data_IF_429754785554
#
_entry.id   IF_429754785554
#
_cell.length_a   1.000
_cell.length_b   1.000
_cell.length_c   1.000
_cell.angle_alpha   90.00
_cell.angle_beta   90.00
_cell.angle_gamma   90.00
#
_symmetry.space_group_name_H-M   'P 1'
#
loop_
_entity.id
_entity.type
_entity.pdbx_description
1 polymer ?
#
# COMPACT_ATOMS: atom_id res chain seq x y z
N UNK A 1 2.69 17.91 -22.36
CA UNK A 1 3.28 17.26 -21.19
C UNK A 1 2.81 15.96 -20.90
N UNK A 2 3.45 14.71 -20.84
CA UNK A 2 2.15 13.34 -20.45
C UNK A 2 2.28 13.32 -19.12
N UNK A 3 1.23 12.79 -18.60
CA UNK A 3 0.92 12.47 -17.14
C UNK A 3 0.71 10.77 -17.50
N UNK A 4 1.24 10.18 -16.34
CA UNK A 4 0.53 8.81 -16.32
C UNK A 4 -0.68 9.08 -15.12
N UNK A 5 -1.71 9.33 -15.72
CA UNK A 5 -3.30 9.62 -14.40
C UNK A 5 -3.34 8.04 -13.33
N UNK A 6 -3.26 6.72 -13.82
CA UNK A 6 -3.26 6.06 -12.81
C UNK A 6 -2.06 5.21 -13.63
N UNK A 7 -1.54 4.19 -12.81
CA UNK A 7 -0.90 2.97 -12.74
C UNK A 7 -0.95 2.07 -11.27
N UNK A 8 -0.93 0.89 -11.33
CA UNK A 8 -0.74 -0.42 -10.34
C UNK A 8 0.32 -1.01 -9.97
N UNK A 9 0.46 -1.52 -8.92
CA UNK A 9 1.63 -2.90 -8.71
C UNK A 9 1.25 -3.82 -9.21
N UNK A 10 -0.33 -3.94 -9.49
CA UNK A 10 -1.23 -5.37 -10.10
C UNK A 10 -1.32 -5.32 -11.38
N UNK A 11 -1.95 -6.77 -11.26
CA UNK A 11 -2.49 -6.63 -13.35
C UNK A 11 -3.44 -5.58 -13.01
N UNK A 12 -4.14 -5.84 -14.87
CA UNK A 12 -5.06 -4.79 -15.12
C UNK A 12 -6.23 -4.73 -14.40
N UNK A 13 -6.42 -5.92 -13.95
CA UNK A 13 -8.09 -6.35 -13.23
C UNK A 13 -8.34 -5.95 -11.89
N UNK A 14 -7.09 -4.91 -11.53
CA UNK A 14 -6.38 -4.75 -10.07
C UNK A 14 -6.06 -5.43 -9.01
N UNK A 15 -5.80 -6.74 -9.57
CA UNK A 15 -5.54 -7.80 -8.52
C UNK A 15 -4.87 -8.83 -8.63
N UNK A 16 -3.88 -9.46 -7.61
CA UNK A 16 -2.81 -10.88 -8.57
C UNK A 16 -1.52 -9.91 -8.33
N UNK A 17 -0.39 -10.28 -7.91
CA UNK A 17 0.63 -9.52 -7.37
C UNK A 17 1.03 -9.21 -5.94
N UNK A 18 1.88 -8.44 -5.53
CA UNK A 18 2.12 -7.11 -6.10
C UNK A 18 3.32 -7.41 -7.12
N UNK A 19 3.46 -6.58 -8.27
CA UNK A 19 4.69 -7.46 -9.19
C UNK A 19 5.63 -6.12 -8.80
N UNK A 20 6.84 -5.84 -7.30
CA UNK A 20 7.34 -4.52 -7.30
C UNK A 20 8.31 -4.22 -8.39
N UNK A 21 8.96 -5.69 -8.42
CA UNK A 21 10.17 -5.36 -9.51
C UNK A 21 9.90 -4.95 -10.63
N UNK A 22 8.86 -5.02 -11.36
CA UNK A 22 8.30 -4.42 -12.62
C UNK A 22 7.90 -2.75 -12.31
N UNK A 23 6.94 -2.80 -10.94
CA UNK A 23 6.52 -1.42 -10.64
C UNK A 23 7.87 -0.20 -10.63
N UNK A 24 9.20 -0.73 -9.92
CA UNK A 24 10.12 -0.07 -9.68
C UNK A 24 10.67 0.36 -11.20
N UNK A 25 10.78 -0.46 -12.35
CA UNK A 25 11.32 -0.49 -13.59
C UNK A 25 10.20 0.58 -14.14
N UNK A 26 8.99 0.96 -13.69
CA UNK A 26 8.28 1.77 -14.62
C UNK A 26 8.08 2.93 -13.93
N UNK A 27 8.55 3.06 -12.65
CA UNK A 27 8.54 4.40 -11.63
C UNK A 27 10.19 4.87 -11.77
N UNK A 28 11.47 4.43 -12.06
CA UNK A 28 12.57 4.70 -12.49
C UNK A 28 12.48 5.30 -13.78
N UNK A 29 11.83 5.12 -14.84
CA UNK A 29 11.32 5.66 -16.31
C UNK A 29 11.00 6.64 -16.44
N UNK A 30 9.18 6.63 -15.28
CA UNK A 30 8.43 7.91 -15.32
C UNK A 30 9.59 9.13 -14.87
N UNK A 31 10.20 8.74 -13.57
CA UNK A 31 11.00 9.74 -12.74
C UNK A 31 12.39 10.11 -13.92
N UNK A 32 12.37 9.60 -14.33
CA UNK A 32 13.74 9.87 -15.56
C UNK A 32 13.52 10.39 -16.61
N UNK A 33 12.73 10.75 -17.24
CA UNK A 33 11.60 11.66 -18.06
C UNK A 33 10.53 12.51 -17.00
N UNK A 34 10.57 12.99 -16.54
CA UNK A 34 10.03 14.21 -15.58
C UNK A 34 8.52 13.96 -15.86
N UNK A 35 7.56 12.62 -15.66
CA UNK A 35 6.07 12.64 -16.33
C UNK A 35 5.68 11.84 -14.79
N UNK A 36 4.85 12.99 -14.57
CA UNK A 36 4.14 12.60 -13.02
C UNK A 36 3.40 11.50 -13.15
N UNK A 37 2.93 10.83 -11.73
CA UNK A 37 2.18 9.48 -11.94
C UNK A 37 1.24 9.42 -10.66
N UNK A 38 -0.15 8.84 -10.82
CA UNK A 38 -0.87 8.42 -9.78
C UNK A 38 -1.40 7.22 -9.19
N UNK A 39 -0.28 6.22 -8.47
CA UNK A 39 -1.15 5.29 -8.18
C UNK A 39 -2.67 5.25 -7.75
N UNK A 40 -3.57 3.74 -8.19
CA UNK A 40 -4.34 3.59 -8.07
C UNK A 40 -4.38 2.10 -6.78
N UNK A 41 -4.95 2.08 -5.47
CA UNK A 41 -6.17 3.18 -5.76
C UNK A 41 -6.19 3.61 -4.05
N UNK A 42 -6.84 4.43 -3.13
CA UNK A 42 -6.93 4.67 -2.07
C UNK A 42 -8.38 3.94 -1.56
N UNK A 43 -8.07 2.37 -1.58
CA UNK A 43 -9.37 2.10 -1.42
C UNK A 43 -8.83 0.68 0.01
N UNK A 44 -9.70 0.17 0.90
CA UNK A 44 -9.96 -1.09 1.64
C UNK A 44 -10.49 -2.18 0.79
N UNK A 45 -10.29 -2.23 -0.49
CA UNK A 45 -11.20 -3.53 -1.52
C UNK A 45 -10.20 -4.77 -1.18
N UNK A 46 -10.54 -5.59 -0.60
CA UNK A 46 -9.80 -7.04 -0.79
C UNK A 46 -8.98 -7.08 -2.08
N UNK A 47 -8.41 -6.12 -2.87
CA UNK A 47 -7.71 -6.68 -4.29
C UNK A 47 -6.58 -6.11 -3.74
N UNK A 48 -5.58 -6.43 -4.99
CA UNK A 48 -3.79 -6.37 -4.29
C UNK A 48 -3.66 -4.63 -4.75
N UNK A 49 -4.33 -4.00 -5.58
CA UNK A 49 -3.66 -2.46 -5.82
C UNK A 49 -4.50 -1.62 -4.77
N UNK A 50 -5.39 -1.95 -3.66
CA UNK A 50 -5.75 -1.23 -2.51
C UNK A 50 -4.53 -0.99 -1.51
N UNK A 51 -4.67 0.52 -1.76
CA UNK A 51 -3.42 0.71 -0.49
C UNK A 51 -3.42 0.41 0.83
N UNK A 52 -4.87 0.02 1.61
CA UNK A 52 -5.11 -0.19 2.66
C UNK A 52 -5.77 -1.71 3.07
N UNK A 53 -5.16 -2.00 4.06
CA UNK A 53 -6.01 -3.57 4.61
C UNK A 53 -7.40 -3.81 4.28
N UNK A 54 -8.19 -4.55 3.95
CA UNK A 54 -8.96 -4.98 3.96
C UNK A 54 -9.84 -5.73 4.82
N UNK A 55 -11.11 -5.40 4.75
CA UNK A 55 -12.07 -6.46 6.11
C UNK A 55 -11.53 -8.05 5.50
N UNK A 56 -11.43 -8.96 6.05
CA UNK A 56 -10.71 -10.67 5.91
C UNK A 56 -11.80 -10.81 7.24
N UNK A 57 -12.99 -11.61 7.54
CA UNK A 57 -13.46 -12.28 8.43
C UNK A 57 -12.37 -13.19 9.55
N UNK A 58 -12.23 -13.06 10.77
CA UNK A 58 -11.03 -13.77 11.50
C UNK A 58 -10.09 -13.78 11.40
N UNK A 59 -9.35 -12.65 10.56
CA UNK A 59 -8.29 -12.25 9.88
C UNK A 59 -7.77 -10.09 10.04
N UNK A 60 -8.35 -9.83 9.45
CA UNK A 60 -7.86 -8.08 9.50
C UNK A 60 -9.74 -7.53 9.26
N UNK A 61 -9.88 -6.46 10.36
CA UNK A 61 -10.81 -5.73 10.84
C UNK A 61 -11.32 -4.38 9.37
N UNK A 62 -9.73 -4.86 8.36
CA UNK A 62 -9.68 -3.83 7.39
C UNK A 62 -9.83 -2.06 8.51
N UNK A 63 -8.80 -1.40 7.38
CA UNK A 63 -8.16 -0.11 7.79
C UNK A 63 -9.43 1.01 7.42
N UNK A 64 -9.78 2.07 8.43
CA UNK A 64 -10.41 3.02 8.83
C UNK A 64 -9.69 3.70 7.07
N UNK A 65 -10.57 4.35 6.42
CA UNK A 65 -10.21 5.53 5.36
C UNK A 65 -9.70 6.87 6.01
N UNK A 66 -10.05 7.03 7.43
CA UNK A 66 -10.21 8.34 7.82
C UNK A 66 -9.12 7.67 9.06
N UNK A 67 -7.91 8.45 8.95
CA UNK A 67 -6.62 8.46 9.93
C UNK A 67 -6.91 8.80 11.57
N UNK A 68 -7.93 9.53 11.57
CA UNK A 68 -7.83 9.73 12.63
C UNK A 68 -7.83 10.81 12.77
N UNK A 69 -7.10 11.66 14.34
CA UNK A 69 -6.63 12.58 14.79
C UNK A 69 -4.68 13.03 14.17
N UNK A 70 -4.40 11.37 14.65
CA UNK A 70 -3.05 11.46 14.02
C UNK A 70 -2.34 11.74 12.92
N UNK A 71 -3.78 11.65 11.84
CA UNK A 71 -3.41 12.00 10.24
C UNK A 71 -2.08 11.20 9.68
N UNK A 72 -2.18 9.91 10.49
CA UNK A 72 -1.24 9.28 9.89
C UNK A 72 -1.94 7.58 9.98
N UNK A 73 -1.73 6.77 9.21
CA UNK A 73 -2.47 5.56 9.24
C UNK A 73 -0.97 4.75 9.52
N UNK A 74 -0.30 4.08 10.40
CA UNK A 74 0.84 3.20 10.34
C UNK A 74 0.96 1.85 9.49
N UNK A 75 2.35 1.49 8.94
CA UNK A 75 2.57 0.47 8.00
C UNK A 75 1.87 -0.46 8.04
N UNK A 76 1.22 -1.20 9.86
CA UNK A 76 0.37 -2.16 9.68
C UNK A 76 -1.21 -2.21 8.86
N UNK A 77 -1.22 -0.88 9.10
CA UNK A 77 -2.70 -0.53 7.84
C UNK A 77 -2.68 -0.16 6.32
N UNK A 78 -1.48 -0.11 5.89
CA UNK A 78 -0.83 -0.47 4.92
C UNK A 78 -1.22 -1.72 3.69
N UNK A 79 -1.65 -1.93 3.10
CA UNK A 79 -1.17 -3.46 2.36
C UNK A 79 0.27 -3.44 1.82
N UNK A 80 0.70 -4.26 1.13
CA UNK A 80 1.90 -4.34 1.12
C UNK A 80 1.97 -3.65 -0.42
N UNK A 81 1.30 -3.84 -1.57
CA UNK A 81 0.85 -2.37 -2.49
C UNK A 81 1.09 -0.60 -1.69
N UNK A 82 0.30 -0.74 -0.72
CA UNK A 82 0.07 0.69 0.00
C UNK A 82 1.39 1.46 0.57
N UNK A 83 2.26 0.11 1.14
CA UNK A 83 3.61 0.65 1.82
C UNK A 83 4.49 0.87 0.93
N UNK A 84 4.60 0.07 0.04
CA UNK A 84 5.51 -0.01 -1.03
C UNK A 84 5.53 1.49 -1.44
N UNK A 85 4.04 1.94 -2.44
CA UNK A 85 3.99 3.43 -3.10
C UNK A 85 4.24 4.19 -2.16
N UNK A 86 3.72 4.20 -1.04
CA UNK A 86 4.27 5.43 0.13
C UNK A 86 5.51 5.94 -0.05
N UNK A 87 6.61 5.02 0.04
CA UNK A 87 8.00 4.56 0.30
C UNK A 87 8.51 5.17 -1.16
N UNK A 88 7.97 4.73 -2.52
CA UNK A 88 7.94 5.54 -3.81
C UNK A 88 7.78 7.32 -3.99
N UNK A 89 6.39 7.68 -3.40
CA UNK A 89 6.40 9.02 -3.40
C UNK A 89 7.07 9.50 -2.38
N UNK A 90 7.32 9.43 -1.10
CA UNK A 90 8.31 9.97 -0.21
C UNK A 90 9.65 9.96 -0.56
N UNK A 91 10.29 8.72 -1.82
CA UNK A 91 11.31 8.84 -2.05
C UNK A 91 12.61 7.99 -1.35
N UNK A 92 12.11 7.52 -0.72
CA UNK A 92 12.87 6.79 0.61
C UNK A 92 13.05 5.14 0.21
N UNK A 93 14.34 4.61 0.59
CA UNK A 93 14.41 3.40 0.78
C UNK A 93 12.61 2.68 1.10
N UNK A 94 12.54 1.65 0.46
CA UNK A 94 11.40 0.13 0.78
C UNK A 94 12.18 -0.63 1.56
N UNK A 95 11.32 -0.64 3.12
CA UNK A 95 12.00 -1.62 3.91
C UNK A 95 10.41 -2.15 4.81
N UNK A 96 10.27 -2.97 4.10
CA UNK A 96 8.72 -3.53 4.36
C UNK A 96 8.38 -3.81 5.68
N UNK A 97 7.70 -4.37 6.25
CA UNK A 97 7.20 -4.87 7.69
C UNK A 97 6.98 -6.11 7.70
N UNK A 98 7.31 -6.58 8.76
CA UNK A 98 7.35 -8.53 8.75
C UNK A 98 5.62 -8.25 9.43
N UNK A 99 5.41 -9.37 7.96
CA UNK A 99 3.27 -9.48 8.38
C UNK A 99 3.35 -10.89 9.16
N UNK A 100 4.30 -11.34 9.26
CA UNK A 100 3.62 -12.98 9.87
C UNK A 100 3.65 -12.30 11.74
N UNK A 101 4.40 -11.14 12.12
CA UNK A 101 4.29 -11.17 13.32
C UNK A 101 2.74 -10.78 13.96
N UNK A 102 2.80 -11.54 14.54
CA UNK A 102 0.99 -10.99 15.31
C UNK A 102 1.49 -9.84 16.70
N UNK A 103 1.08 -9.03 16.21
CA UNK A 103 1.39 -7.48 17.27
C UNK A 103 0.11 -8.54 18.39
N UNK A 104 0.65 -9.51 19.36
CA UNK A 104 -0.34 -9.38 20.61
C UNK A 104 -1.12 -8.23 21.12
N UNK A 105 -1.90 -7.73 20.81
CA UNK A 105 -2.53 -6.59 21.54
C UNK A 105 -2.59 -6.82 22.83
N UNK A 106 -2.27 -5.98 23.68
CA UNK A 106 -2.04 -5.75 25.67
C UNK A 106 -3.62 -6.17 26.19
N UNK A 107 -4.83 -6.14 25.29
CA UNK A 107 -5.88 -6.90 25.76
C UNK A 107 -6.03 -8.43 25.66
N UNK A 108 -4.59 -9.07 25.38
CA UNK A 108 -4.57 -10.68 25.08
C UNK A 108 -4.14 -11.02 26.49
N UNK A 109 -3.39 -9.95 27.09
CA UNK A 109 -2.83 -10.52 28.43
C UNK A 109 -3.70 -9.92 29.38
N UNK A 110 -4.68 -10.94 29.81
CA UNK A 110 -5.38 -10.84 30.51
C UNK A 110 -5.11 -10.61 32.06
N UNK A 111 -4.78 -9.36 32.29
CA UNK A 111 -5.21 -8.22 34.13
C UNK A 111 -5.36 -7.44 34.21
#
# INVERSE_FOLDING_TARGET
>A
GVICTEMGASEADGDHGPYLDKTDAWIDYLNANNISWCNWSLSNQGVTSAAFMPYVAGVSDGTSLDPGSGKVWTEDELTVSGEYMRARIKGIEYNPIDRTKKYFNKTDMGF
#
